data_IF_773637642142
#
_entry.id   IF_773637642142
#
_cell.length_a   1.000
_cell.length_b   1.000
_cell.length_c   1.000
_cell.angle_alpha   90.00
_cell.angle_beta   90.00
_cell.angle_gamma   90.00
#
_symmetry.space_group_name_H-M   'P 1'
#
loop_
_entity.id
_entity.type
_entity.pdbx_description
1 polymer ?
#
# COMPACT_ATOMS: atom_id res chain seq x y z
N UNK A 1 -0.94 3.47 23.43
CA UNK A 1 -2.36 2.81 23.02
C UNK A 1 -2.98 3.87 22.29
N UNK A 2 -3.37 3.84 21.04
CA UNK A 2 -4.03 4.42 20.06
C UNK A 2 -5.31 4.53 20.47
N UNK A 3 -6.54 5.26 20.93
CA UNK A 3 -7.66 4.85 21.12
C UNK A 3 -8.58 4.31 19.55
N UNK A 4 -9.46 3.75 20.10
CA UNK A 4 -10.27 2.95 19.19
C UNK A 4 -11.14 4.08 18.67
N UNK A 5 -11.36 3.95 16.88
CA UNK A 5 -11.99 4.65 16.41
C UNK A 5 -11.78 6.37 16.26
N UNK A 6 -10.60 6.48 17.00
CA UNK A 6 -10.50 7.84 17.61
C UNK A 6 -9.67 8.77 16.30
N UNK A 7 -9.53 8.27 15.20
CA UNK A 7 -9.13 8.94 13.63
C UNK A 7 -9.91 9.05 12.68
N UNK A 8 -10.59 10.00 12.15
CA UNK A 8 -11.36 9.97 10.61
C UNK A 8 -11.05 9.08 9.69
N UNK A 9 -9.63 8.78 9.19
CA UNK A 9 -8.76 7.96 8.46
C UNK A 9 -7.67 7.53 9.12
N UNK A 10 -7.04 6.26 8.77
CA UNK A 10 -5.83 5.89 8.97
C UNK A 10 -5.41 5.95 7.32
N UNK A 11 -3.92 6.31 7.24
CA UNK A 11 -3.08 6.19 5.62
C UNK A 11 -1.73 5.68 5.85
N UNK A 12 -1.55 4.65 5.39
CA UNK A 12 -0.52 3.73 4.51
C UNK A 12 0.16 4.41 3.37
N UNK A 13 1.07 5.41 2.96
CA UNK A 13 1.59 5.84 1.84
C UNK A 13 3.48 5.42 1.62
N UNK A 14 3.17 4.05 0.83
CA UNK A 14 4.53 3.89 0.56
C UNK A 14 5.51 3.46 1.89
N UNK A 15 4.78 2.46 2.57
CA UNK A 15 4.94 1.97 3.70
C UNK A 15 4.97 0.69 3.81
N UNK A 16 4.16 -0.10 3.51
CA UNK A 16 3.44 -1.16 3.82
C UNK A 16 4.20 -2.26 3.17
N UNK A 17 4.82 -2.06 1.87
CA UNK A 17 5.87 -2.76 1.09
C UNK A 17 6.89 -3.10 1.53
N UNK A 18 7.77 -2.61 2.71
CA UNK A 18 8.57 -2.95 3.85
C UNK A 18 8.17 -4.13 4.81
N UNK A 19 6.93 -4.25 4.81
CA UNK A 19 6.54 -5.62 5.68
C UNK A 19 6.57 -6.93 4.76
N UNK A 20 6.59 -7.93 5.73
CA UNK A 20 6.34 -9.00 4.65
C UNK A 20 4.88 -9.02 5.09
N UNK A 21 3.95 -10.18 4.04
CA UNK A 21 2.92 -9.85 3.74
C UNK A 21 1.90 -9.94 4.63
N UNK A 22 2.49 -10.91 5.65
CA UNK A 22 1.41 -11.31 7.57
C UNK A 22 1.55 -10.01 7.66
N UNK A 23 2.26 -9.32 8.13
CA UNK A 23 2.73 -7.88 8.51
C UNK A 23 1.81 -6.85 7.91
N UNK A 24 1.70 -7.33 6.67
CA UNK A 24 1.10 -6.55 5.78
C UNK A 24 -0.66 -6.13 6.04
N UNK A 25 -1.03 -7.69 6.37
CA UNK A 25 -2.35 -7.58 6.80
C UNK A 25 -2.61 -7.02 8.66
N UNK A 26 -1.74 -7.55 9.44
CA UNK A 26 -1.76 -6.82 10.83
C UNK A 26 -1.42 -5.82 11.15
N UNK A 27 -0.73 -4.80 9.73
CA UNK A 27 -0.90 -3.41 10.08
C UNK A 27 -1.92 -2.62 9.49
N UNK A 28 -2.99 -3.54 8.39
CA UNK A 28 -4.45 -3.41 7.92
C UNK A 28 -5.12 -3.22 9.03
N UNK A 29 -5.07 -4.52 9.77
CA UNK A 29 -6.15 -4.35 11.12
C UNK A 29 -5.96 -3.16 11.98
N UNK A 30 -4.64 -2.87 12.09
CA UNK A 30 -4.31 -2.20 13.54
C UNK A 30 -4.77 -0.78 12.86
N UNK A 31 -4.77 -0.05 11.83
CA UNK A 31 -5.53 0.65 10.49
C UNK A 31 -6.81 0.70 10.91
N UNK A 32 -7.67 -0.13 10.62
CA UNK A 32 -8.75 -0.19 10.91
C UNK A 32 -9.13 -0.37 12.47
N UNK A 33 -8.83 -0.70 13.56
CA UNK A 33 -9.38 -0.60 14.94
C UNK A 33 -8.97 1.26 15.17
N UNK A 34 -8.09 1.80 15.04
CA UNK A 34 -7.99 3.20 14.93
C UNK A 34 -8.77 4.37 14.32
N UNK A 35 -9.23 3.85 12.93
CA UNK A 35 -10.03 4.54 11.95
C UNK A 35 -11.68 4.31 11.97
N UNK A 36 -12.18 5.63 11.87
CA UNK A 36 -13.68 5.89 11.98
C UNK A 36 -14.27 5.47 11.11
N UNK A 37 -13.23 6.10 9.53
CA UNK A 37 -14.64 6.13 8.33
C UNK A 37 -13.82 5.64 7.09
N UNK A 38 -12.56 5.62 7.16
CA UNK A 38 -11.27 5.39 6.02
C UNK A 38 -10.28 4.62 6.13
N UNK A 39 -9.93 3.60 5.97
CA UNK A 39 -8.44 3.43 5.66
C UNK A 39 -8.15 3.18 3.78
N UNK A 40 -6.64 4.18 3.93
CA UNK A 40 -6.45 4.43 2.63
C UNK A 40 -5.05 3.78 2.26
N UNK A 41 -4.61 3.30 1.40
CA UNK A 41 -3.57 2.32 0.98
C UNK A 41 -2.68 2.91 -0.32
N UNK A 42 -1.53 3.89 -0.25
CA UNK A 42 -1.18 4.18 -1.37
C UNK A 42 -0.16 3.25 -1.59
N UNK A 43 0.34 2.75 -2.49
CA UNK A 43 1.70 1.95 -2.53
C UNK A 43 2.21 1.61 -4.10
N UNK A 44 3.40 0.50 -4.16
CA UNK A 44 3.77 0.42 -5.35
C UNK A 44 2.89 -0.71 -5.82
N UNK A 45 2.93 -1.00 -7.35
CA UNK A 45 2.53 -1.84 -8.34
C UNK A 45 3.57 -2.78 -8.22
N UNK A 46 3.84 -4.00 -8.23
CA UNK A 46 4.47 -5.25 -8.69
C UNK A 46 4.22 -5.77 -10.04
N UNK A 47 4.43 -5.03 -11.09
CA UNK A 47 4.44 -5.69 -12.88
C UNK A 47 5.17 -4.55 -13.40
N UNK A 48 5.10 -5.14 -14.61
CA UNK A 48 6.18 -4.78 -16.01
C UNK A 48 6.53 -3.04 -16.26
N UNK A 49 5.05 -2.63 -16.00
CA UNK A 49 4.58 -1.16 -16.33
C UNK A 49 5.59 -0.85 -15.09
N UNK A 50 5.22 -1.02 -13.80
CA UNK A 50 6.02 -0.67 -12.80
C UNK A 50 7.24 -0.60 -11.94
N UNK A 51 7.82 -1.51 -12.65
CA UNK A 51 9.17 -1.65 -13.00
C UNK A 51 9.67 -0.53 -13.87
N UNK A 52 9.17 -0.43 -15.44
CA UNK A 52 9.57 0.06 -16.21
C UNK A 52 9.17 1.78 -16.07
N UNK A 53 8.30 1.95 -14.90
CA UNK A 53 7.98 3.24 -14.92
C UNK A 53 9.00 4.17 -13.63
N UNK A 54 9.59 2.75 -12.71
CA UNK A 54 10.52 3.59 -11.46
C UNK A 54 11.96 3.70 -12.21
N UNK A 55 12.03 2.58 -13.23
CA UNK A 55 13.29 2.58 -14.06
C UNK A 55 13.33 4.33 -14.90
N UNK A 56 12.12 4.15 -15.62
CA UNK A 56 12.53 5.98 -16.50
C UNK A 56 12.14 7.07 -15.20
N UNK A 57 11.91 6.77 -13.94
CA UNK A 57 11.67 8.17 -12.90
C UNK A 57 12.78 8.25 -12.53
N UNK A 58 13.64 6.88 -12.64
CA UNK A 58 14.98 6.75 -11.60
C UNK A 58 16.48 7.47 -13.33
N UNK A 59 16.34 7.83 -14.42
CA UNK A 59 16.97 7.22 -15.18
C UNK A 59 18.57 8.87 -14.98
N UNK A 60 18.14 9.60 -14.59
CA UNK A 60 19.09 10.59 -14.29
C UNK A 60 19.48 10.31 -12.63
N UNK A 61 19.52 9.94 -11.73
CA UNK A 61 19.81 9.57 -10.40
C UNK A 61 20.83 8.90 -10.47
N UNK A 62 21.45 8.74 -9.07
CA UNK A 62 22.44 7.95 -9.00
C UNK A 62 21.89 6.40 -8.39
N UNK A 63 23.55 5.96 -9.03
CA UNK A 63 23.37 4.41 -8.76
C UNK A 63 22.61 3.54 -7.68
N UNK A 64 22.59 3.88 -6.35
CA UNK A 64 22.30 4.01 -5.50
C UNK A 64 20.49 3.61 -5.22
N UNK A 65 20.08 5.45 -5.65
CA UNK A 65 18.82 5.49 -5.67
C UNK A 65 18.06 4.66 -6.90
N UNK A 66 18.42 4.47 -8.24
CA UNK A 66 17.97 3.73 -8.73
C UNK A 66 18.07 2.18 -8.65
N UNK A 67 18.64 1.60 -7.51
CA UNK A 67 19.08 0.29 -7.06
C UNK A 67 17.59 -0.09 -6.01
N UNK A 68 17.65 1.23 -5.10
CA UNK A 68 17.02 1.31 -4.27
C UNK A 68 15.37 1.32 -4.66
N UNK A 69 14.84 2.64 -5.62
CA UNK A 69 13.63 2.51 -6.71
C UNK A 69 13.10 1.13 -7.27
N UNK A 70 14.16 0.80 -7.32
CA UNK A 70 13.82 -1.04 -8.26
C UNK A 70 13.55 -1.96 -7.17
N UNK A 71 14.29 -1.89 -5.87
CA UNK A 71 13.75 -3.08 -4.97
C UNK A 71 12.58 -2.27 -4.30
N UNK A 72 12.10 -1.44 -4.03
CA UNK A 72 10.75 -1.21 -3.34
C UNK A 72 9.67 -1.64 -4.81
N UNK A 73 9.78 -1.34 -6.13
CA UNK A 73 8.97 -1.84 -7.17
C UNK A 73 8.91 -3.36 -6.88
N UNK A 74 9.78 -3.91 -6.94
CA UNK A 74 10.05 -5.58 -6.75
C UNK A 74 8.99 -5.86 -5.28
N UNK A 75 9.48 -5.16 -4.51
CA UNK A 75 9.12 -5.56 -2.72
C UNK A 75 7.00 -5.28 -2.88
N UNK A 76 6.85 -4.49 -4.44
CA UNK A 76 5.49 -3.30 -4.03
C UNK A 76 4.50 -4.96 -4.48
N UNK A 77 3.17 -4.94 -4.23
CA UNK A 77 2.03 -5.73 -4.46
C UNK A 77 1.48 -5.68 -5.92
N UNK A 78 0.83 -6.81 -6.17
CA UNK A 78 -0.29 -6.90 -7.17
C UNK A 78 -1.28 -6.35 -6.32
N UNK A 79 -2.06 -5.40 -7.22
CA UNK A 79 -3.59 -5.27 -7.41
C UNK A 79 -4.87 -5.85 -6.76
N UNK A 80 -4.04 -7.68 -7.27
CA UNK A 80 -4.78 -8.96 -6.70
C UNK A 80 -4.43 -9.23 -4.58
N UNK A 81 -3.27 -9.27 -4.88
CA UNK A 81 -2.72 -8.75 -3.47
C UNK A 81 -3.06 -8.04 -2.42
N UNK A 82 -3.01 -7.03 -2.43
CA UNK A 82 -3.47 -5.93 -2.21
C UNK A 82 -5.12 -5.79 -1.79
N UNK A 83 -5.75 -6.13 -2.80
CA UNK A 83 -7.39 -6.58 -2.03
C UNK A 83 -7.33 -7.97 -1.59
N UNK A 84 -6.83 -8.84 -1.38
CA UNK A 84 -6.73 -10.09 -0.72
C UNK A 84 -6.43 -9.61 0.71
N UNK A 85 -5.18 -9.04 1.11
CA UNK A 85 -4.80 -8.62 2.14
C UNK A 85 -5.50 -7.78 2.85
N UNK A 86 -6.44 -6.93 2.20
CA UNK A 86 -7.25 -6.12 2.84
C UNK A 86 -8.84 -6.92 3.28
N UNK A 87 -9.33 -7.38 2.43
CA UNK A 87 -9.97 -8.62 2.66
C UNK A 87 -10.03 -9.52 4.19
N UNK A 88 -8.42 -9.88 3.79
CA UNK A 88 -8.05 -10.59 5.05
C UNK A 88 -7.84 -9.88 6.39
N UNK A 89 -7.68 -8.46 6.16
CA UNK A 89 -7.56 -7.95 7.49
C UNK A 89 -9.36 -6.86 7.84
N UNK A 90 -10.32 -7.93 7.09
CA UNK A 90 -11.56 -7.67 7.53
C UNK A 90 -11.98 -6.47 7.19
N UNK A 91 -11.75 -5.57 6.41
CA UNK A 91 -11.57 -4.30 5.72
C UNK A 91 -13.10 -4.26 4.53
N UNK A 92 -14.00 -3.17 4.71
CA UNK A 92 -14.98 -3.34 3.78
C UNK A 92 -14.77 -2.15 2.20
N UNK A 93 -16.08 -2.25 1.38
CA UNK A 93 -16.49 -1.30 0.56
C UNK A 93 -14.71 -0.95 -0.05
N UNK A 94 -14.06 -2.38 -0.16
CA UNK A 94 -12.59 -1.95 -0.82
C UNK A 94 -12.60 -1.58 -2.09
N UNK A 95 -11.94 -0.72 -2.41
CA UNK A 95 -11.87 0.12 -4.14
C UNK A 95 -10.05 -0.08 -3.91
N UNK A 96 -9.82 -0.46 -5.23
CA UNK A 96 -8.39 -0.63 -5.82
C UNK A 96 -8.21 -0.04 -6.93
N UNK A 97 -7.64 1.17 -7.26
CA UNK A 97 -6.98 1.80 -8.39
C UNK A 97 -5.37 1.71 -8.58
N UNK A 98 -5.20 1.54 -9.89
CA UNK A 98 -4.01 1.85 -10.08
C UNK A 98 -3.89 3.94 -10.28
N UNK A 99 -2.99 4.26 -9.69
CA UNK A 99 -2.49 5.85 -10.33
C UNK A 99 -1.26 6.05 -10.82
N UNK A 100 -1.15 7.24 -10.80
CA UNK A 100 0.21 7.55 -11.61
C UNK A 100 1.70 6.90 -11.55
N UNK A 101 2.11 6.83 -12.79
CA UNK A 101 3.56 5.46 -12.20
C UNK A 101 2.83 4.32 -11.99
N UNK A 102 3.88 3.52 -11.09
CA UNK A 102 4.09 2.46 -10.17
C UNK A 102 2.92 2.46 -9.02
N UNK A 103 2.29 3.05 -9.28
CA UNK A 103 1.28 3.91 -8.08
C UNK A 103 0.10 2.85 -8.14
N UNK A 104 -0.75 2.18 -6.55
CA UNK A 104 -1.99 2.02 -6.90
C UNK A 104 -2.54 3.43 -5.56
N UNK A 105 -3.72 3.05 -5.21
CA UNK A 105 -4.50 3.49 -4.49
C UNK A 105 -5.69 2.66 -4.27
N UNK A 106 -5.74 2.04 -3.20
CA UNK A 106 -6.53 1.37 -2.34
C UNK A 106 -7.16 2.38 -1.53
N UNK A 107 -8.42 2.24 -1.36
CA UNK A 107 -9.90 2.36 -0.17
C UNK A 107 -10.71 1.69 0.44
N UNK A 108 -10.76 1.69 1.49
CA UNK A 108 -11.72 1.15 2.05
C UNK A 108 -12.47 1.65 3.43
N UNK A 109 -13.76 1.17 3.75
CA UNK A 109 -14.28 1.42 5.42
C UNK A 109 -13.45 0.56 6.17
N UNK A 110 -13.41 0.30 7.51
CA UNK A 110 -12.74 0.04 8.59
C UNK A 110 -13.60 -1.35 8.97
N UNK A 111 -13.39 -2.06 9.24
CA UNK A 111 -14.30 -3.46 10.10
C UNK A 111 -15.14 -2.81 10.81
N UNK A 112 -16.35 -3.64 11.29
CA UNK A 112 -17.18 -2.76 12.37
C UNK A 112 -16.93 -3.27 14.16
#
# INVERSE_FOLDING_TARGET
ILGAKSFDAAHASLMLHHLPDHEVVEALKAMSAVARHAVIWNDLIHDAFGIAGAWFATLTSPAETKRDAMLSVKNGFSKRQAVEFAEAAGLRDIRVRRWRGPRFLLTARPAD
#
